data_IF_918786865521
#
_entry.id   IF_918786865521
#
_cell.length_a   1.000
_cell.length_b   1.000
_cell.length_c   1.000
_cell.angle_alpha   90.00
_cell.angle_beta   90.00
_cell.angle_gamma   90.00
#
_symmetry.space_group_name_H-M   'P 1'
#
loop_
_entity.id
_entity.type
_entity.pdbx_description
1 polymer ?
#
# COMPACT_ATOMS: atom_id res chain seq x y z
N UNK A 1 16.18 12.61 20.75
CA UNK A 1 17.20 11.68 19.56
C UNK A 1 16.60 11.57 18.04
N UNK A 2 17.92 12.41 17.73
CA UNK A 2 17.66 13.08 16.14
C UNK A 2 17.73 11.48 14.98
N UNK A 3 17.97 10.19 15.53
CA UNK A 3 17.72 8.67 14.78
C UNK A 3 16.77 8.60 14.98
N UNK A 4 15.92 8.67 16.41
CA UNK A 4 14.44 8.11 16.42
C UNK A 4 13.61 8.35 15.74
N UNK A 5 13.40 10.48 15.15
CA UNK A 5 13.04 11.02 14.65
C UNK A 5 13.13 10.69 13.18
N UNK A 6 14.31 10.58 12.56
CA UNK A 6 14.48 10.02 11.35
C UNK A 6 13.87 8.64 10.89
N UNK A 7 13.97 7.83 11.62
CA UNK A 7 13.14 6.16 11.66
C UNK A 7 11.85 6.53 11.75
N UNK A 8 11.00 7.56 12.42
CA UNK A 8 9.89 7.97 12.04
C UNK A 8 9.73 8.41 11.18
N UNK A 9 10.12 9.27 10.40
CA UNK A 9 10.14 9.68 9.27
C UNK A 9 10.22 9.12 8.57
N UNK A 10 11.15 8.27 7.79
CA UNK A 10 11.18 6.80 7.29
C UNK A 10 9.87 5.65 7.16
N UNK A 11 9.12 5.57 8.80
CA UNK A 11 7.65 5.03 8.81
C UNK A 11 6.92 5.48 8.02
N UNK A 12 6.91 6.57 8.54
CA UNK A 12 5.72 7.67 8.09
C UNK A 12 5.47 7.66 6.65
N UNK A 13 6.68 8.47 5.60
CA UNK A 13 7.03 8.08 4.14
C UNK A 13 6.49 6.61 3.69
N UNK A 14 7.21 5.43 4.15
CA UNK A 14 6.74 4.46 3.58
C UNK A 14 5.42 3.57 3.50
N UNK A 15 4.93 4.26 4.97
CA UNK A 15 3.40 3.42 5.03
C UNK A 15 2.78 4.58 4.21
N UNK A 16 3.02 5.99 3.66
CA UNK A 16 2.01 6.54 2.91
C UNK A 16 2.12 5.96 1.70
N UNK A 17 3.48 5.44 0.86
CA UNK A 17 3.56 4.93 0.00
C UNK A 17 3.16 3.50 -0.27
N UNK A 18 2.56 2.77 0.76
CA UNK A 18 2.15 1.65 0.86
C UNK A 18 0.38 2.21 0.63
N UNK A 19 0.14 3.01 1.63
CA UNK A 19 -1.20 3.29 1.48
C UNK A 19 -1.85 3.49 0.02
N UNK A 20 -1.23 4.37 -0.54
CA UNK A 20 -1.70 4.37 -2.03
C UNK A 20 -1.39 3.41 -2.83
N UNK A 21 -0.32 2.67 -3.20
CA UNK A 21 -0.30 1.55 -3.69
C UNK A 21 -1.72 0.30 -3.04
N UNK A 22 -1.77 0.09 -1.97
CA UNK A 22 -2.38 -0.78 -1.57
C UNK A 22 -4.44 0.02 -1.97
N UNK A 23 -4.55 0.99 -2.02
CA UNK A 23 -5.24 1.96 -2.66
C UNK A 23 -5.71 1.23 -4.11
N UNK A 24 -4.29 2.02 -5.22
CA UNK A 24 -4.45 1.50 -6.40
C UNK A 24 -4.91 0.31 -6.55
N UNK A 25 -4.11 -0.71 -6.13
CA UNK A 25 -4.54 -2.31 -6.04
C UNK A 25 -6.22 -2.68 -6.07
N UNK A 26 -6.92 -1.89 -4.79
CA UNK A 26 -7.93 -2.16 -4.85
C UNK A 26 -9.04 -1.49 -5.73
N UNK A 27 -8.96 0.11 -6.14
CA UNK A 27 -9.88 0.51 -7.32
C UNK A 27 -9.62 -0.25 -8.37
N UNK A 28 -8.43 -0.93 -8.94
CA UNK A 28 -8.03 -1.68 -10.24
C UNK A 28 -8.67 -3.14 -10.26
N UNK A 29 -8.78 -3.70 -8.70
CA UNK A 29 -9.58 -4.90 -8.56
C UNK A 29 -11.08 -5.21 -8.74
N UNK A 30 -11.48 -4.05 -7.90
CA UNK A 30 -12.69 -3.49 -7.69
C UNK A 30 -13.34 -2.95 -9.17
N UNK A 31 -12.88 -2.38 -9.75
CA UNK A 31 -13.13 -2.39 -11.61
C UNK A 31 -13.61 -3.65 -11.90
N UNK A 32 -12.60 -4.27 -11.93
CA UNK A 32 -12.52 -5.10 -12.81
C UNK A 32 -14.04 -5.91 -12.37
N UNK A 33 -14.07 -6.25 -11.02
CA UNK A 33 -15.29 -7.13 -10.71
C UNK A 33 -16.45 -6.35 -11.52
N UNK A 34 -16.65 -4.99 -10.80
CA UNK A 34 -17.95 -3.72 -11.48
C UNK A 34 -17.75 -3.98 -13.30
N UNK A 35 -16.83 -4.22 -13.50
CA UNK A 35 -17.22 -3.99 -15.48
C UNK A 35 -17.58 -5.55 -15.62
N UNK A 36 -16.86 -6.84 -15.00
CA UNK A 36 -17.06 -8.02 -15.53
C UNK A 36 -19.12 -7.80 -15.23
N UNK A 37 -19.86 -7.45 -14.36
CA UNK A 37 -21.18 -7.23 -13.88
C UNK A 37 -21.83 -6.22 -15.18
N UNK A 38 -20.56 -5.27 -15.44
CA UNK A 38 -21.09 -4.21 -16.30
C UNK A 38 -20.95 -4.91 -17.64
N UNK A 39 -20.61 -5.73 -17.78
CA UNK A 39 -20.65 -5.94 -19.80
C UNK A 39 -21.25 -4.90 -20.55
N UNK A 40 -20.59 -3.84 -21.47
CA UNK A 40 -21.38 -3.00 -22.30
C UNK A 40 -21.33 -1.63 -22.28
N UNK A 41 -20.23 -1.23 -21.64
CA UNK A 41 -19.66 0.08 -22.53
C UNK A 41 -18.42 0.75 -21.97
N UNK A 42 -17.70 1.21 -23.19
CA UNK A 42 -16.57 2.67 -23.15
C UNK A 42 -15.24 2.01 -22.05
N UNK A 43 -13.97 1.94 -22.72
CA UNK A 43 -12.77 1.93 -22.25
C UNK A 43 -12.28 3.72 -22.01
N UNK A 44 -13.14 4.32 -21.24
CA UNK A 44 -12.74 5.41 -21.79
C UNK A 44 -12.51 6.41 -20.29
N UNK A 45 -11.47 6.35 -19.53
CA UNK A 45 -10.51 7.02 -18.39
C UNK A 45 -9.53 6.17 -17.63
N UNK A 46 -8.72 6.40 -18.98
CA UNK A 46 -7.12 5.61 -17.97
C UNK A 46 -6.47 6.72 -16.79
N UNK A 47 -6.72 6.36 -15.65
CA UNK A 47 -5.88 6.92 -15.34
C UNK A 47 -5.19 6.08 -15.17
N UNK A 48 -3.95 6.78 -14.99
CA UNK A 48 -2.31 6.15 -14.93
C UNK A 48 -2.47 5.50 -13.27
N UNK A 49 -2.92 4.19 -13.03
CA UNK A 49 -2.26 4.20 -11.70
C UNK A 49 -0.74 3.78 -11.43
N UNK A 50 -0.71 3.03 -10.18
CA UNK A 50 0.62 2.34 -10.42
C UNK A 50 0.85 1.23 -10.87
N UNK A 51 -0.29 0.45 -10.67
CA UNK A 51 -1.14 -1.03 -11.18
C UNK A 51 -0.88 -0.96 -12.29
N UNK A 52 -1.71 0.03 -13.41
CA UNK A 52 -1.10 0.04 -14.45
C UNK A 52 -0.22 0.15 -15.36
N UNK A 53 1.00 0.96 -14.71
CA UNK A 53 2.31 0.82 -15.34
C UNK A 53 2.55 0.09 -14.79
N UNK A 54 3.29 -0.96 -13.53
CA UNK A 54 3.84 -2.09 -13.24
C UNK A 54 3.36 -3.36 -13.61
N UNK A 55 1.66 -3.40 -13.65
CA UNK A 55 0.70 -4.56 -13.12
C UNK A 55 0.50 -4.89 -12.07
N UNK A 56 -0.23 -5.82 -11.81
CA UNK A 56 -1.21 -6.22 -10.59
C UNK A 56 -0.02 -7.28 -9.80
N UNK A 57 0.78 -8.15 -10.41
CA UNK A 57 1.63 -9.09 -9.29
C UNK A 57 3.16 -8.02 -8.81
N UNK A 58 3.39 -7.25 -9.67
CA UNK A 58 4.72 -6.44 -8.96
C UNK A 58 4.13 -4.97 -8.21
N UNK A 59 2.94 -5.05 -8.47
CA UNK A 59 2.31 -3.84 -7.37
C UNK A 59 1.50 -4.62 -5.93
N UNK A 60 1.58 -6.04 -6.14
CA UNK A 60 1.62 -6.62 -4.74
C UNK A 60 2.59 -6.94 -3.97
N UNK A 61 3.74 -7.89 -4.99
CA UNK A 61 4.91 -7.45 -4.35
C UNK A 61 5.59 -6.69 -4.07
N UNK A 62 5.51 -5.74 -4.46
CA UNK A 62 5.95 -4.09 -4.09
C UNK A 62 5.40 -3.22 -2.61
N UNK A 63 4.47 -3.50 -2.42
CA UNK A 63 3.24 -3.29 -1.06
C UNK A 63 3.67 -4.19 -0.12
N UNK A 64 3.82 -5.90 -0.12
CA UNK A 64 4.34 -6.58 0.86
C UNK A 64 5.99 -5.94 1.12
N UNK A 65 6.25 -5.39 0.27
CA UNK A 65 8.03 -5.10 0.46
C UNK A 65 7.92 -3.91 1.29
N UNK A 66 7.57 -3.06 1.05
CA UNK A 66 6.86 -1.42 1.68
C UNK A 66 6.51 -2.12 2.94
N UNK A 67 5.64 -2.90 3.10
CA UNK A 67 5.11 -3.26 4.96
C UNK A 67 6.55 -3.48 5.48
N UNK A 68 7.00 -4.28 5.13
CA UNK A 68 8.45 -5.25 5.27
C UNK A 68 9.57 -3.56 6.04
N UNK A 69 9.28 -2.92 5.15
CA UNK A 69 10.13 -1.85 5.27
C UNK A 69 9.84 -0.87 6.34
N UNK A 70 8.62 -0.48 5.92
CA UNK A 70 8.05 0.21 6.98
C UNK A 70 8.13 -0.36 8.75
N UNK A 71 8.13 -1.46 8.65
CA UNK A 71 7.92 -2.65 9.91
C UNK A 71 9.58 -2.12 10.62
N UNK A 72 10.24 -2.15 9.45
CA UNK A 72 11.91 -2.31 9.55
C UNK A 72 12.38 -0.78 10.50
N UNK A 73 12.12 0.29 9.39
CA UNK A 73 11.74 1.39 10.23
C UNK A 73 11.46 1.63 11.47
N UNK A 74 11.11 1.08 12.37
CA UNK A 74 10.98 0.89 13.58
C UNK A 74 11.38 -0.03 14.59
N UNK A 75 12.49 -0.24 14.08
CA UNK A 75 13.59 -0.68 14.47
C UNK A 75 14.08 -0.53 16.21
N UNK A 76 14.47 0.91 16.04
CA UNK A 76 14.86 1.36 17.24
C UNK A 76 13.46 2.00 18.55
N UNK A 77 12.64 1.13 18.68
CA UNK A 77 11.28 1.60 19.41
C UNK A 77 11.08 0.10 19.85
N UNK A 78 10.89 0.07 21.12
CA UNK A 78 10.77 -1.31 21.62
C UNK A 78 9.14 -1.52 21.41
N UNK A 79 7.96 -2.38 22.26
CA UNK A 79 6.60 -2.65 22.26
C UNK A 79 5.90 -1.43 21.98
N UNK A 80 6.55 -0.10 22.42
CA UNK A 80 5.64 0.84 22.30
C UNK A 80 5.21 1.38 20.90
N UNK A 81 6.44 0.92 19.84
CA UNK A 81 5.67 0.81 18.46
C UNK A 81 5.02 0.18 17.78
N UNK A 82 4.23 -1.12 18.78
CA UNK A 82 3.68 -2.36 17.99
C UNK A 82 2.14 -1.39 17.66
N UNK A 83 1.79 -0.68 18.17
CA UNK A 83 -0.01 -0.62 17.37
C UNK A 83 0.71 0.25 15.87
N UNK A 84 1.50 0.88 15.76
CA UNK A 84 2.34 1.43 14.55
C UNK A 84 2.87 0.47 13.33
N UNK A 85 3.28 -0.94 14.30
CA UNK A 85 3.47 -1.84 13.15
C UNK A 85 2.08 -2.51 13.12
N UNK A 86 1.17 -2.41 13.59
CA UNK A 86 -0.60 -2.92 13.76
C UNK A 86 -0.87 -2.15 12.36
N UNK A 87 -0.70 -1.07 12.36
CA UNK A 87 -1.28 0.00 11.04
C UNK A 87 -0.67 -0.55 10.05
N UNK A 88 0.46 -0.67 9.69
CA UNK A 88 1.47 -1.31 8.22
C UNK A 88 0.87 -2.73 8.10
N UNK A 89 0.47 -3.76 8.87
CA UNK A 89 -0.11 -5.01 9.17
C UNK A 89 -1.42 -4.68 8.40
N UNK A 90 -2.52 -3.31 8.66
CA UNK A 90 -3.61 -3.05 8.73
C UNK A 90 -4.01 -2.88 7.27
N UNK A 91 -2.89 -1.87 6.80
CA UNK A 91 -2.89 -1.68 5.27
C UNK A 91 -2.61 -2.40 4.50
N UNK A 92 -1.64 -3.46 4.61
CA UNK A 92 -0.68 -4.22 3.71
C UNK A 92 -2.10 -5.41 3.57
N UNK A 93 -2.80 -5.53 4.68
CA UNK A 93 -3.97 -6.97 4.37
C UNK A 93 -5.73 -6.53 4.31
N UNK A 94 -5.39 -5.22 4.28
CA UNK A 94 -6.88 -4.59 3.45
C UNK A 94 -7.44 -5.33 1.96
N UNK A 95 -8.35 -6.11 2.79
CA UNK A 95 -9.69 -6.35 1.61
C UNK A 95 -10.91 -6.06 1.88
N UNK A 96 -11.07 -5.37 1.27
CA UNK A 96 -12.52 -4.92 1.38
C UNK A 96 -13.76 -5.76 1.76
#
# INVERSE_FOLDING_TARGET
DEPRVESLARYGRTLGILFQLVDDILDETGSFEEMGKRVGKDPGRGKVTCVSEMGMEAAVRKSEELGREAIAALSLFGPEADTLRGIVRLVAVRRS
#
